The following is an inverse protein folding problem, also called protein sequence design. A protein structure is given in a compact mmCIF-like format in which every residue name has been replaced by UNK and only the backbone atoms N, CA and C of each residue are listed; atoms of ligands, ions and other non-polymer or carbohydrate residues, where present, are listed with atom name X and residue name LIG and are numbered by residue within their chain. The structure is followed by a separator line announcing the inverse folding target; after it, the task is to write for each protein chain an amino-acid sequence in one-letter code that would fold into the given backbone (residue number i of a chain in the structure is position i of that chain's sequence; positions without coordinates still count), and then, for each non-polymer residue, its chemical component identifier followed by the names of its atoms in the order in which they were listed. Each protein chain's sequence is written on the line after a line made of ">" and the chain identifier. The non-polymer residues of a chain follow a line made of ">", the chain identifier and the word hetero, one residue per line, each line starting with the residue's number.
data_IF_161406312224
#
_entry.id   IF_161406312224
#
_cell.length_a   1.000
_cell.length_b   1.000
_cell.length_c   1.000
_cell.angle_alpha   90.00
_cell.angle_beta   90.00
_cell.angle_gamma   90.00
#
_symmetry.space_group_name_H-M   'P 1'
#
loop_
_entity.id
_entity.type
_entity.pdbx_description
1 polymer ?
#
# COMPACT_ATOMS: atom_id res chain seq x y z
N UNK A 1 -9.10 -1.74 -17.09
CA UNK A 1 -8.39 -1.86 -16.43
C UNK A 1 -8.99 -1.47 -15.07
N UNK A 2 -8.25 -1.92 -14.28
CA UNK A 2 -8.98 -1.11 -12.53
C UNK A 2 -7.56 -1.02 -11.91
N UNK A 3 -7.54 0.08 -10.70
CA UNK A 3 -6.52 -0.16 -9.44
C UNK A 3 -7.31 0.23 -8.10
N UNK A 4 -6.10 -0.56 -7.82
CA UNK A 4 -6.70 -0.11 -6.16
C UNK A 4 -5.67 0.50 -5.46
N UNK A 5 -5.55 1.58 -4.82
CA UNK A 5 -4.59 2.61 -4.65
C UNK A 5 -4.88 2.54 -2.70
N UNK A 6 -3.89 2.49 -1.37
CA UNK A 6 -4.66 2.61 0.01
C UNK A 6 -3.72 3.94 -0.03
N UNK A 7 -4.19 4.87 0.54
CA UNK A 7 -3.97 6.68 0.83
C UNK A 7 -3.60 6.64 2.04
N UNK A 8 -4.02 5.81 2.65
CA UNK A 8 -4.29 6.08 3.97
C UNK A 8 -4.81 7.83 4.57
N UNK A 9 -4.06 8.34 5.50
CA UNK A 9 -4.47 9.75 6.26
C UNK A 9 -3.84 10.60 5.10
N UNK A 10 -3.87 11.32 4.35
CA UNK A 10 -3.30 11.80 3.22
C UNK A 10 -3.14 13.39 3.68
N UNK A 11 -3.92 13.85 4.45
CA UNK A 11 -3.95 15.63 5.18
C UNK A 11 -4.82 16.59 3.97
N UNK A 12 -4.37 17.71 4.06
CA UNK A 12 -4.89 18.67 3.33
C UNK A 12 -4.46 18.90 1.84
N UNK A 13 -3.44 18.09 1.50
CA UNK A 13 -2.60 18.57 0.67
C UNK A 13 -3.19 17.16 -0.82
N UNK A 14 -4.05 17.38 -1.12
CA UNK A 14 -4.79 16.18 -1.90
C UNK A 14 -4.32 16.00 -3.16
N UNK A 15 -3.99 17.15 -3.89
CA UNK A 15 -2.56 17.01 -5.23
C UNK A 15 -2.37 16.22 -5.03
N UNK A 16 -1.35 15.57 -3.95
CA UNK A 16 -0.12 14.62 -4.01
C UNK A 16 -0.66 13.13 -4.23
N UNK A 17 -1.74 12.96 -4.12
CA UNK A 17 -2.51 11.64 -4.54
C UNK A 17 -2.81 11.70 -5.80
N UNK A 18 -3.27 12.93 -6.80
CA UNK A 18 -2.99 12.60 -8.17
C UNK A 18 -2.00 13.11 -9.27
N UNK A 19 -1.03 13.39 -8.33
CA UNK A 19 0.64 13.38 -8.74
C UNK A 19 0.80 12.36 -9.06
N UNK A 20 0.78 11.31 -8.58
CA UNK A 20 1.22 9.37 -8.46
C UNK A 20 0.09 8.70 -9.62
N UNK A 21 -1.23 9.43 -9.42
CA UNK A 21 -2.23 8.56 -10.50
C UNK A 21 -2.28 9.33 -11.73
N UNK A 22 -1.59 10.15 -12.11
CA UNK A 22 -1.62 10.43 -13.71
C UNK A 22 0.15 10.62 -13.93
N UNK A 23 1.17 10.19 -13.29
CA UNK A 23 2.23 9.85 -13.66
C UNK A 23 3.08 10.78 -13.71
N UNK A 24 2.92 12.04 -13.05
CA UNK A 24 4.14 13.33 -12.54
C UNK A 24 5.08 12.65 -11.75
N UNK A 25 4.61 11.24 -10.87
CA UNK A 25 5.54 10.70 -9.95
C UNK A 25 5.14 9.11 -9.77
N UNK A 26 5.98 8.54 -9.97
CA UNK A 26 6.08 6.90 -9.61
C UNK A 26 5.68 6.46 -8.30
N UNK A 27 4.78 5.46 -8.30
CA UNK A 27 4.59 5.05 -6.81
C UNK A 27 6.11 4.61 -6.64
N UNK A 28 5.89 4.29 -5.09
CA UNK A 28 7.37 4.18 -4.27
C UNK A 28 6.87 3.55 -2.58
N UNK A 29 5.38 3.68 -2.29
CA UNK A 29 5.48 3.33 -1.02
C UNK A 29 4.95 1.91 -0.89
N UNK A 30 5.44 1.58 -0.07
CA UNK A 30 5.27 -0.02 0.69
C UNK A 30 5.19 -0.03 1.65
N UNK A 31 3.91 -0.75 2.36
CA UNK A 31 3.11 -1.21 3.43
C UNK A 31 3.87 -1.19 4.43
N UNK A 32 3.61 -0.30 5.63
CA UNK A 32 4.18 -0.10 6.72
C UNK A 32 3.97 -1.39 8.16
N UNK A 33 2.80 -1.97 7.47
CA UNK A 33 2.08 -2.67 8.58
C UNK A 33 1.25 -3.79 7.29
N UNK A 34 1.76 -5.27 7.80
CA UNK A 34 1.01 -6.41 7.29
C UNK A 34 -0.59 -6.14 7.06
N UNK A 35 -1.17 -6.71 5.92
CA UNK A 35 -2.12 -6.32 5.51
C UNK A 35 -3.18 -7.82 5.96
N UNK A 36 -4.04 -8.07 6.97
CA UNK A 36 -4.63 -9.40 7.14
C UNK A 36 -5.91 -9.54 6.07
N UNK A 37 -5.96 -11.21 5.76
CA UNK A 37 -7.07 -11.37 5.12
C UNK A 37 -8.84 -11.46 6.26
N UNK A 38 -8.75 -11.51 7.56
CA UNK A 38 -9.52 -11.88 8.20
C UNK A 38 -8.91 -11.11 9.69
N UNK A 39 -10.16 -10.44 10.12
CA UNK A 39 -10.12 -10.01 11.09
C UNK A 39 -9.25 -11.18 12.89
N UNK A 40 -9.91 -12.25 12.29
CA UNK A 40 -9.46 -12.74 13.16
C UNK A 40 -8.30 -13.50 13.30
N UNK A 41 -7.38 -13.37 12.45
CA UNK A 41 -6.00 -13.49 12.33
C UNK A 41 -5.36 -12.79 13.30
N UNK A 42 -5.96 -11.51 13.87
CA UNK A 42 -5.47 -10.88 14.82
C UNK A 42 -5.09 -11.29 16.33
N UNK A 43 -3.88 -11.19 16.77
CA UNK A 43 -2.59 -10.45 16.54
C UNK A 43 -1.95 -10.96 15.28
N UNK A 44 -1.41 -10.56 14.41
CA UNK A 44 -0.51 -11.12 13.46
C UNK A 44 0.40 -10.28 12.73
N UNK A 45 2.15 -10.28 13.02
CA UNK A 45 3.06 -9.40 12.82
C UNK A 45 3.92 -10.36 11.79
N UNK A 46 5.03 -9.67 11.10
CA UNK A 46 5.77 -10.03 10.54
C UNK A 46 6.96 -10.89 11.63
N UNK A 47 6.81 -12.31 11.61
CA UNK A 47 8.12 -13.28 12.35
C UNK A 47 7.18 -14.56 13.19
N UNK A 48 5.86 -14.06 12.86
CA UNK A 48 5.00 -14.75 13.73
C UNK A 48 4.47 -16.70 12.90
N UNK A 49 4.57 -17.52 13.98
CA UNK A 49 4.49 -18.61 12.86
C UNK A 49 3.26 -18.86 12.48
N UNK A 50 2.20 -18.88 12.14
CA UNK A 50 1.17 -18.46 11.37
C UNK A 50 0.92 -16.87 10.66
N UNK A 51 2.21 -16.56 9.57
CA UNK A 51 1.96 -15.24 9.38
C UNK A 51 1.18 -15.79 7.77
N UNK A 52 0.15 -15.22 7.25
CA UNK A 52 -0.86 -15.79 6.34
C UNK A 52 -1.43 -14.21 5.98
N UNK A 53 -0.77 -13.42 5.47
CA UNK A 53 -0.80 -12.06 5.47
C UNK A 53 -1.47 -12.05 3.60
N UNK A 54 -2.86 -11.14 3.27
CA UNK A 54 -2.91 -10.72 2.19
C UNK A 54 -2.05 -9.99 1.28
N UNK A 55 -1.62 -8.88 1.89
CA UNK A 55 -0.28 -8.35 1.32
C UNK A 55 0.79 -8.42 2.76
N UNK A 56 1.99 -8.70 2.48
CA UNK A 56 3.02 -8.52 3.64
C UNK A 56 3.73 -7.20 3.78
N UNK A 57 3.88 -7.21 4.95
CA UNK A 57 5.00 -5.69 5.39
C UNK A 57 5.53 -5.89 3.99
N UNK A 58 5.99 -4.49 3.98
CA UNK A 58 7.05 -3.90 2.50
C UNK A 58 6.10 -4.17 1.25
N UNK A 59 5.23 -4.56 0.97
CA UNK A 59 4.75 -4.95 -0.03
C UNK A 59 3.95 -3.57 -0.59
N UNK A 60 4.27 -3.29 -2.17
CA UNK A 60 4.14 -2.11 -2.88
C UNK A 60 4.65 -1.99 -4.00
N UNK A 61 3.56 -1.39 -5.04
CA UNK A 61 3.54 -2.16 -6.73
C UNK A 61 4.22 -0.83 -7.16
N UNK A 62 5.05 -0.49 -7.83
CA UNK A 62 6.03 0.67 -8.21
C UNK A 62 5.54 1.18 -10.02
N UNK A 63 5.41 2.14 -10.21
CA UNK A 63 5.30 2.71 -11.49
C UNK A 63 6.03 3.53 -11.24
N UNK A 64 6.80 3.61 -13.15
CA UNK A 64 7.95 4.59 -13.83
C UNK A 64 6.93 6.34 -14.09
N UNK A 65 7.67 7.29 -13.53
CA UNK A 65 6.90 8.06 -14.15
C UNK A 65 6.59 8.12 -15.34
N UNK A 66 5.35 9.08 -15.77
CA UNK A 66 5.11 9.44 -17.34
C UNK A 66 5.60 10.69 -17.87
N UNK A 67 6.76 10.20 -18.35
CA UNK A 67 7.67 11.33 -19.21
C UNK A 67 7.06 12.59 -19.36
#
# INVERSE_FOLDING_TARGET
>A
MYAFVAAWLPGTEGLGVTDVLYGDYGFTGKLSRTWFKSVDQLPMNVGDTHYDPLFPFGFGLMTEPAC
#
